data_IF_734384126561
#
_entry.id   IF_734384126561
#
_cell.length_a   1.000
_cell.length_b   1.000
_cell.length_c   1.000
_cell.angle_alpha   90.00
_cell.angle_beta   90.00
_cell.angle_gamma   90.00
#
_symmetry.space_group_name_H-M   'P 1'
#
loop_
_entity.id
_entity.type
_entity.pdbx_description
1 polymer ?
#
# COMPACT_ATOMS: atom_id res chain seq x y z
N UNK A 1 21.55 10.29 7.27
CA UNK A 1 22.13 8.94 7.75
C UNK A 1 21.52 8.08 8.49
N UNK A 2 20.44 6.76 7.66
CA UNK A 2 20.15 6.09 8.01
C UNK A 2 20.13 4.74 8.89
N UNK A 3 19.70 5.24 10.13
CA UNK A 3 19.76 4.27 11.56
C UNK A 3 19.26 3.20 11.75
N UNK A 4 19.35 1.67 12.23
CA UNK A 4 18.83 0.78 12.70
C UNK A 4 17.97 1.36 13.64
N UNK A 5 16.22 0.50 13.24
CA UNK A 5 15.46 0.69 14.55
C UNK A 5 15.11 -0.48 14.94
N UNK A 6 14.78 -0.45 16.20
CA UNK A 6 14.25 -1.60 16.74
C UNK A 6 12.68 -1.23 17.13
N UNK A 7 11.87 -2.75 16.72
CA UNK A 7 10.72 -2.69 16.76
C UNK A 7 10.18 -3.46 18.19
N UNK A 8 9.58 -2.96 18.84
CA UNK A 8 8.59 -4.20 19.81
C UNK A 8 7.36 -4.21 19.75
N UNK A 9 6.86 -5.71 19.83
CA UNK A 9 5.75 -6.37 19.40
C UNK A 9 5.30 -7.03 20.16
N UNK A 10 4.06 -6.93 20.29
CA UNK A 10 3.58 -7.53 21.58
C UNK A 10 1.97 -7.90 21.03
N UNK A 11 1.95 -9.96 20.95
CA UNK A 11 0.76 -10.05 20.28
C UNK A 11 -0.12 -10.39 21.42
N UNK A 12 -1.27 -10.60 21.39
CA UNK A 12 -2.19 -10.56 22.55
C UNK A 12 -2.99 -12.03 22.05
N UNK A 13 -2.54 -12.49 23.42
CA UNK A 13 -3.71 -14.02 23.39
C UNK A 13 -2.92 -14.86 22.55
N UNK A 14 -1.49 -14.65 21.94
CA UNK A 14 -0.56 -15.44 21.24
C UNK A 14 -1.22 -15.55 19.51
N UNK A 15 -2.11 -14.99 19.23
CA UNK A 15 -2.92 -14.69 17.87
C UNK A 15 -2.89 -13.67 17.36
N UNK A 16 -1.51 -14.16 16.27
CA UNK A 16 -0.85 -13.18 15.01
C UNK A 16 -1.91 -13.02 14.58
N UNK A 17 -2.96 -13.37 14.32
CA UNK A 17 -4.12 -12.74 13.47
C UNK A 17 -4.94 -11.80 14.34
N UNK A 18 -5.29 -11.57 15.25
CA UNK A 18 -5.92 -10.86 16.20
C UNK A 18 -5.09 -9.93 16.00
N UNK A 19 -5.32 -9.17 17.84
CA UNK A 19 -4.83 -7.81 18.17
C UNK A 19 -2.88 -7.98 18.33
N UNK A 20 -2.59 -6.75 17.75
CA UNK A 20 -0.99 -6.71 17.46
C UNK A 20 -0.96 -5.05 18.34
N UNK A 21 0.05 -4.87 19.06
CA UNK A 21 0.52 -3.39 19.57
C UNK A 21 2.25 -3.53 18.99
N UNK A 22 2.24 -2.55 18.52
CA UNK A 22 3.86 -2.16 18.22
C UNK A 22 4.12 -1.00 18.55
N UNK A 23 5.63 -0.97 18.87
CA UNK A 23 6.14 0.84 19.28
C UNK A 23 7.73 0.61 18.83
N UNK A 24 8.57 1.67 18.52
CA UNK A 24 9.41 1.95 18.36
C UNK A 24 10.39 2.28 19.63
N UNK A 25 11.92 2.01 19.53
CA UNK A 25 12.64 2.31 20.50
C UNK A 25 12.54 3.90 20.75
N UNK A 26 12.54 5.03 21.80
CA UNK A 26 12.42 6.00 21.91
C UNK A 26 11.40 6.90 21.02
N UNK A 27 10.54 6.63 21.05
CA UNK A 27 9.00 7.06 19.74
C UNK A 27 7.53 7.08 20.89
N UNK A 28 6.98 8.16 20.76
CA UNK A 28 6.42 8.31 21.72
C UNK A 28 4.64 7.76 20.93
N UNK A 29 4.68 7.36 19.74
CA UNK A 29 3.43 6.64 18.89
C UNK A 29 3.29 5.30 19.12
N UNK A 30 2.18 4.53 19.12
CA UNK A 30 2.01 3.48 19.60
C UNK A 30 1.02 2.92 18.25
N UNK A 31 1.68 1.62 17.92
CA UNK A 31 0.72 0.99 16.48
C UNK A 31 -0.37 -0.33 17.37
N UNK A 32 -1.48 -0.03 16.86
CA UNK A 32 -2.22 -1.50 16.63
C UNK A 32 -3.01 -1.87 15.48
N UNK A 33 -2.49 -3.06 15.62
CA UNK A 33 -3.55 -3.95 14.28
C UNK A 33 -4.65 -5.01 15.58
N UNK A 34 -5.97 -4.72 15.24
CA UNK A 34 -6.95 -5.11 15.64
C UNK A 34 -8.07 -5.80 14.52
N UNK A 35 -8.12 -6.74 14.70
CA UNK A 35 -9.08 -7.87 13.34
C UNK A 35 -10.65 -6.92 14.26
N UNK A 36 -11.46 -6.51 13.04
CA UNK A 36 -12.56 -6.64 13.41
C UNK A 36 -13.40 -6.80 14.48
N UNK A 37 -13.04 -8.37 14.49
CA UNK A 37 -13.83 -9.01 15.72
C UNK A 37 -13.47 -8.94 16.91
N UNK A 38 -12.21 -8.50 16.83
CA UNK A 38 -11.59 -8.38 18.23
C UNK A 38 -11.75 -6.69 19.06
N UNK A 39 -12.66 -6.12 18.40
CA UNK A 39 -12.75 -4.60 18.61
C UNK A 39 -13.25 -4.52 20.33
N UNK A 40 -14.01 -5.38 20.42
CA UNK A 40 -14.72 -5.96 21.86
C UNK A 40 -13.19 -5.56 22.95
N UNK A 41 -12.41 -6.49 23.08
CA UNK A 41 -12.01 -6.93 23.90
C UNK A 41 -10.74 -5.56 23.93
N UNK A 42 -10.05 -5.28 22.45
CA UNK A 42 -9.88 -3.96 22.42
C UNK A 42 -10.23 -2.78 23.50
N UNK A 43 -11.65 -3.11 23.36
CA UNK A 43 -12.06 -1.71 24.71
C UNK A 43 -12.12 -1.77 26.11
N UNK A 44 -11.52 -2.50 26.40
CA UNK A 44 -10.64 -3.35 27.93
C UNK A 44 -9.62 -2.29 28.04
N UNK A 45 -9.09 -1.78 26.92
CA UNK A 45 -7.99 -1.11 26.82
C UNK A 45 -7.70 0.11 27.49
N UNK A 46 -6.85 0.60 28.40
CA UNK A 46 -7.01 1.75 28.92
C UNK A 46 -6.55 3.07 27.54
N UNK A 47 -6.09 2.81 27.16
CA UNK A 47 -5.36 3.72 25.67
C UNK A 47 -6.12 3.65 24.96
N UNK A 48 -7.32 2.59 24.72
CA UNK A 48 -8.57 2.50 23.58
C UNK A 48 -8.87 3.69 22.90
N UNK A 49 -9.17 4.54 23.89
CA UNK A 49 -9.81 6.00 23.50
C UNK A 49 -8.91 7.28 23.38
N UNK A 50 -7.02 6.82 22.94
CA UNK A 50 -6.62 7.96 23.22
C UNK A 50 -6.64 8.63 21.77
N UNK A 51 -6.67 9.82 21.81
CA UNK A 51 -6.37 11.02 20.46
C UNK A 51 -5.46 9.93 19.31
N UNK A 52 -5.77 10.13 18.43
CA UNK A 52 -4.77 9.47 17.08
C UNK A 52 -5.37 9.43 15.74
N UNK A 53 -5.15 8.81 14.46
CA UNK A 53 -5.77 8.19 13.70
C UNK A 53 -5.40 6.92 13.71
N UNK A 54 -6.38 6.40 12.36
CA UNK A 54 -7.35 4.76 12.23
C UNK A 54 -7.06 4.40 10.71
N UNK A 55 -6.72 3.51 10.42
CA UNK A 55 -7.08 2.98 8.84
C UNK A 55 -8.02 1.40 8.74
N UNK A 56 -9.02 1.44 8.26
CA UNK A 56 -10.09 0.73 7.94
C UNK A 56 -9.64 -0.18 7.16
N UNK A 57 -9.40 -1.54 6.63
CA UNK A 57 -8.37 -2.23 5.50
C UNK A 57 -9.72 -3.09 5.62
N UNK A 58 -9.56 -3.01 3.99
CA UNK A 58 -10.59 -4.35 3.42
C UNK A 58 -10.55 -4.58 2.29
N UNK A 59 -11.50 -5.52 1.77
CA UNK A 59 -11.58 -5.82 0.36
C UNK A 59 -12.48 -5.34 -0.67
N UNK A 60 -12.96 -4.99 -1.87
CA UNK A 60 -13.60 -4.25 -2.60
C UNK A 60 -14.63 -5.89 -3.37
N UNK A 61 -15.34 -5.74 -4.03
CA UNK A 61 -16.21 -7.00 -4.55
C UNK A 61 -15.24 -7.34 -5.59
N UNK A 62 -14.07 -6.06 -6.14
CA UNK A 62 -13.24 -7.85 -7.04
C UNK A 62 -11.98 -7.83 -6.66
N UNK A 63 -11.94 -8.43 -5.26
CA UNK A 63 -11.22 -8.33 -4.44
C UNK A 63 -9.87 -7.59 -4.20
N UNK A 64 -9.83 -6.30 -4.68
CA UNK A 64 -8.80 -4.87 -4.32
C UNK A 64 -8.86 -4.77 -3.14
N UNK A 65 -7.45 -4.45 -2.79
CA UNK A 65 -7.61 -3.75 -1.43
C UNK A 65 -8.32 -2.24 -1.53
N UNK A 66 -9.01 -1.98 0.20
CA UNK A 66 -9.24 -0.59 0.10
C UNK A 66 -8.93 -0.32 2.01
N UNK A 67 -8.90 0.78 2.06
CA UNK A 67 -8.29 1.61 2.64
C UNK A 67 -9.24 2.71 2.98
N UNK A 68 -10.26 2.85 4.37
CA UNK A 68 -10.37 4.17 5.04
C UNK A 68 -9.37 4.88 5.96
N UNK A 69 -9.24 6.25 5.86
CA UNK A 69 -8.41 6.89 6.73
C UNK A 69 -9.59 7.80 7.74
N UNK A 70 -9.16 7.90 9.23
CA UNK A 70 -10.08 8.65 9.79
C UNK A 70 -8.98 8.97 11.08
N UNK A 71 -9.12 10.00 12.01
CA UNK A 71 -8.94 10.50 12.84
C UNK A 71 -10.39 10.93 13.97
N UNK A 72 -9.99 10.82 15.46
CA UNK A 72 -11.11 10.84 16.33
C UNK A 72 -9.61 11.16 17.01
N UNK A 73 -10.55 12.23 18.32
CA UNK A 73 -10.07 12.31 20.05
C UNK A 73 -10.19 11.51 20.72
N UNK A 74 -11.29 10.66 20.63
CA UNK A 74 -11.78 9.22 21.07
C UNK A 74 -11.61 8.05 19.69
N UNK A 75 -10.50 7.46 19.53
CA UNK A 75 -10.17 6.26 18.58
C UNK A 75 -11.25 5.30 18.72
N UNK A 76 -11.37 4.30 19.14
CA UNK A 76 -12.46 3.50 19.76
C UNK A 76 -14.03 3.80 19.53
N UNK A 77 -14.31 5.03 19.90
CA UNK A 77 -15.76 5.15 19.72
C UNK A 77 -16.06 5.85 18.54
N UNK A 78 -14.95 6.41 17.77
CA UNK A 78 -14.85 6.36 16.45
C UNK A 78 -15.14 4.97 15.25
N UNK A 79 -14.42 4.34 15.65
CA UNK A 79 -14.34 2.76 15.16
C UNK A 79 -15.23 1.87 15.41
N UNK A 80 -16.16 1.84 16.53
CA UNK A 80 -17.31 1.11 16.84
C UNK A 80 -18.28 1.57 16.53
N UNK A 81 -18.27 3.13 16.07
CA UNK A 81 -19.50 3.66 14.70
C UNK A 81 -19.40 2.86 13.74
N UNK A 82 -17.80 2.82 12.96
CA UNK A 82 -17.96 2.05 11.52
C UNK A 82 -18.17 0.76 11.51
N UNK A 83 -18.17 0.35 12.68
CA UNK A 83 -18.95 -1.00 12.61
C UNK A 83 -20.53 -0.93 12.22
N UNK A 84 -20.95 -0.60 12.11
CA UNK A 84 -22.27 -0.02 11.99
C UNK A 84 -22.50 -0.21 10.55
N UNK A 85 -21.39 0.53 9.60
CA UNK A 85 -21.53 0.95 8.53
C UNK A 85 -21.89 -0.23 7.62
N UNK A 86 -22.27 0.08 6.08
CA UNK A 86 -22.21 -1.29 5.20
C UNK A 86 -21.41 -1.26 4.18
N UNK A 87 -19.69 -0.71 4.72
CA UNK A 87 -18.36 -0.99 4.15
C UNK A 87 -18.18 -1.77 5.00
N UNK A 88 -17.70 -3.03 4.59
CA UNK A 88 -16.89 -4.54 5.19
C UNK A 88 -15.23 -4.31 5.15
N UNK A 89 -14.66 -4.40 6.30
CA UNK A 89 -13.44 -4.18 6.86
C UNK A 89 -12.59 -5.16 7.64
N UNK A 90 -11.56 -5.79 7.33
CA UNK A 90 -11.31 -6.91 8.37
C UNK A 90 -10.14 -6.31 9.60
N UNK A 91 -9.74 -5.58 9.26
CA UNK A 91 -8.03 -5.28 10.21
C UNK A 91 -8.58 -3.62 10.50
N UNK A 92 -8.43 -3.47 11.57
CA UNK A 92 -8.09 -1.91 11.92
C UNK A 92 -6.54 -1.74 12.38
N UNK A 93 -5.69 -0.74 12.08
CA UNK A 93 -4.78 -0.34 12.28
C UNK A 93 -4.91 1.19 12.77
N UNK A 94 -4.76 1.24 14.63
CA UNK A 94 -4.72 2.55 15.22
C UNK A 94 -3.57 2.87 15.63
N UNK A 95 -3.52 4.36 15.51
CA UNK A 95 -2.11 5.06 16.04
C UNK A 95 -2.54 5.87 16.93
N UNK A 96 -1.85 5.80 17.97
CA UNK A 96 -1.87 6.83 18.92
C UNK A 96 -0.57 7.22 19.41
N UNK A 97 -0.79 8.36 20.45
CA UNK A 97 0.39 8.93 21.29
C UNK A 97 -0.05 8.41 22.74
N UNK A 98 1.15 7.34 23.63
CA UNK A 98 1.13 7.07 24.65
C UNK A 98 0.73 8.09 25.64
N UNK A 99 1.28 9.23 25.80
CA UNK A 99 1.00 10.26 26.74
C UNK A 99 -0.30 10.79 25.94
N UNK A 100 -0.57 10.88 25.61
CA UNK A 100 -1.93 11.81 24.37
C UNK A 100 -1.42 12.68 24.12
N UNK A 101 -0.46 12.95 23.71
CA UNK A 101 0.37 14.43 22.98
C UNK A 101 -0.45 15.23 21.75
N UNK A 102 -0.78 14.21 21.28
CA UNK A 102 -2.00 14.66 20.00
C UNK A 102 -3.26 15.33 20.04
N UNK A 103 -3.34 16.33 20.00
CA UNK A 103 -4.34 17.05 19.82
C UNK A 103 -5.25 17.14 18.23
N UNK A 104 -6.41 17.68 18.82
CA UNK A 104 -7.24 17.83 17.45
C UNK A 104 -7.14 18.11 16.07
N UNK A 105 -5.59 19.32 15.97
CA UNK A 105 -5.49 19.85 14.95
C UNK A 105 -4.75 18.89 14.35
N UNK A 106 -4.21 18.45 15.21
CA UNK A 106 -2.49 17.26 15.04
C UNK A 106 -3.37 15.95 14.14
N UNK A 107 -3.94 15.62 14.65
CA UNK A 107 -4.80 14.60 13.92
C UNK A 107 -5.58 14.62 12.65
N UNK A 108 -6.14 15.58 12.53
CA UNK A 108 -6.68 16.59 11.41
C UNK A 108 -5.45 16.08 10.09
N UNK A 109 -4.15 17.13 10.58
CA UNK A 109 -3.01 17.58 10.03
C UNK A 109 -2.83 15.50 9.24
N UNK A 110 -2.52 15.01 10.21
CA UNK A 110 -1.91 13.06 10.22
C UNK A 110 -3.12 12.53 9.05
N UNK A 111 -4.41 13.45 9.28
CA UNK A 111 -5.50 12.13 8.70
C UNK A 111 -4.99 12.44 7.42
N UNK A 112 -4.98 13.77 7.11
CA UNK A 112 -4.89 14.25 5.33
C UNK A 112 -3.68 14.21 5.03
N UNK A 113 -2.39 14.31 5.52
CA UNK A 113 -1.16 13.46 5.10
C UNK A 113 -1.08 12.06 4.84
N UNK A 114 -2.18 11.28 5.79
CA UNK A 114 -2.01 9.46 5.53
C UNK A 114 -2.90 9.59 3.63
N UNK A 115 -3.91 10.04 3.87
CA UNK A 115 -5.12 9.85 3.50
C UNK A 115 -4.08 10.22 2.01
N UNK A 116 -3.89 11.58 1.47
CA UNK A 116 -2.79 12.43 0.55
C UNK A 116 -1.99 10.84 -0.16
N UNK A 117 -1.31 10.30 1.16
CA UNK A 117 -0.25 9.28 0.89
C UNK A 117 -0.56 7.87 0.25
N UNK A 118 -1.85 7.55 0.55
CA UNK A 118 -2.57 6.37 0.13
C UNK A 118 -3.14 6.48 -1.23
N UNK A 119 -3.47 8.20 -2.03
CA UNK A 119 -3.70 8.31 -2.64
C UNK A 119 -3.15 8.66 -3.94
N UNK A 120 -1.17 8.59 -3.35
CA UNK A 120 -0.16 8.95 -4.46
C UNK A 120 0.38 7.22 -4.86
N UNK A 121 0.23 6.52 -3.49
CA UNK A 121 1.07 5.36 -3.35
C UNK A 121 -0.11 4.58 -4.28
N UNK A 122 -1.25 4.86 -4.60
CA UNK A 122 -1.92 3.86 -5.50
C UNK A 122 -2.18 2.24 -5.25
N UNK A 123 -1.90 2.19 -3.79
CA UNK A 123 -1.91 0.19 -3.55
C UNK A 123 -2.96 0.08 -3.53
N UNK A 124 -4.00 0.41 -2.78
CA UNK A 124 -5.38 0.78 -2.06
C UNK A 124 -6.03 1.49 -2.86
N UNK A 125 -7.44 1.30 -2.80
CA UNK A 125 -8.64 1.91 -2.89
C UNK A 125 -8.85 2.80 -1.57
N UNK A 126 -8.73 4.12 -1.80
CA UNK A 126 -9.16 5.04 -1.11
C UNK A 126 -10.74 5.23 -0.82
N UNK A 127 -11.28 4.77 -0.18
CA UNK A 127 -13.22 4.81 0.22
C UNK A 127 -13.41 5.97 0.92
N UNK A 128 -12.50 6.73 1.56
CA UNK A 128 -13.33 8.33 2.30
C UNK A 128 -14.35 9.12 1.12
N UNK A 129 -15.44 9.97 1.41
CA UNK A 129 -16.53 9.74 0.70
C UNK A 129 -15.96 11.49 0.21
N UNK A 130 -14.71 11.98 1.25
CA UNK A 130 -14.30 13.55 1.01
C UNK A 130 -13.04 13.61 1.27
N UNK A 131 -11.96 14.76 0.98
CA UNK A 131 -10.70 14.89 1.26
C UNK A 131 -10.45 15.26 2.48
N UNK A 132 -9.81 14.68 3.42
CA UNK A 132 -10.48 15.32 4.55
C UNK A 132 -9.46 16.49 4.90
N UNK A 133 -10.21 17.57 5.69
CA UNK A 133 -9.45 18.71 6.10
C UNK A 133 -7.63 18.78 6.42
N UNK A 134 -7.15 19.66 6.15
CA UNK A 134 -5.77 19.79 6.85
C UNK A 134 -5.64 20.93 7.58
N UNK A 135 -5.52 21.10 8.99
CA UNK A 135 -5.31 21.85 9.76
C UNK A 135 -3.80 22.38 9.80
N UNK A 136 -3.68 23.99 9.85
CA UNK A 136 -2.55 24.88 9.97
C UNK A 136 -2.23 24.46 11.69
N UNK A 137 -0.64 23.87 11.60
CA UNK A 137 -0.21 23.54 13.11
C UNK A 137 1.22 24.37 12.79
N UNK A 138 2.00 24.69 14.01
CA UNK A 138 3.39 25.27 13.88
C UNK A 138 4.19 24.22 12.92
N UNK A 139 5.82 25.00 12.50
CA UNK A 139 6.92 24.11 11.91
C UNK A 139 7.48 23.52 13.16
N UNK A 140 7.25 23.76 14.49
CA UNK A 140 7.62 22.62 14.93
C UNK A 140 7.08 21.08 15.16
N UNK A 141 5.68 21.82 15.44
CA UNK A 141 4.42 20.40 15.31
C UNK A 141 4.25 20.10 13.96
N UNK A 142 4.96 20.61 13.12
CA UNK A 142 4.83 19.63 11.63
C UNK A 142 5.75 19.08 11.58
N UNK A 143 7.60 19.32 12.38
CA UNK A 143 8.76 18.81 12.06
C UNK A 143 8.17 17.45 12.84
N UNK A 144 7.54 17.12 13.93
CA UNK A 144 7.70 16.23 14.85
C UNK A 144 6.11 15.38 14.05
N UNK A 145 4.97 15.89 13.49
CA UNK A 145 4.05 14.40 12.72
C UNK A 145 4.92 13.75 11.44
N UNK A 146 5.53 14.76 10.81
CA UNK A 146 6.41 14.04 9.61
C UNK A 146 7.20 13.16 10.46
N UNK A 147 8.28 13.07 11.68
CA UNK A 147 8.92 11.98 11.80
C UNK A 147 7.56 10.51 12.56
N UNK A 148 6.30 11.14 13.26
CA UNK A 148 5.27 10.39 13.33
C UNK A 148 4.87 9.85 12.33
N UNK A 149 4.47 10.60 11.11
CA UNK A 149 4.13 9.70 9.90
C UNK A 149 4.95 8.63 9.57
N UNK A 150 6.57 9.34 9.41
CA UNK A 150 7.33 8.08 9.17
C UNK A 150 7.37 6.92 9.69
N UNK A 151 7.52 6.76 11.52
CA UNK A 151 7.15 5.72 12.12
C UNK A 151 6.21 5.30 11.60
N UNK A 152 5.19 5.64 11.35
CA UNK A 152 4.38 4.84 11.40
C UNK A 152 4.07 4.13 9.74
N UNK A 153 4.15 4.92 8.87
CA UNK A 153 4.29 4.21 7.64
C UNK A 153 5.74 2.56 7.85
N UNK A 154 6.67 2.99 8.82
CA UNK A 154 7.47 1.68 8.80
C UNK A 154 6.95 0.80 9.97
N UNK A 155 6.33 0.79 10.81
CA UNK A 155 5.14 0.19 11.36
C UNK A 155 4.23 -0.76 10.84
N UNK A 156 3.63 0.13 9.84
CA UNK A 156 2.63 -1.00 9.23
C UNK A 156 2.76 -1.15 8.19
N UNK A 157 4.04 -0.94 7.61
CA UNK A 157 4.18 -1.87 6.34
C UNK A 157 5.31 -3.39 7.37
N UNK A 158 5.57 -3.14 8.44
CA UNK A 158 6.34 -3.93 9.11
C UNK A 158 5.17 -5.45 9.54
N UNK A 159 3.80 -4.63 9.82
CA UNK A 159 3.04 -5.65 9.98
C UNK A 159 1.93 -6.17 8.67
N UNK A 160 2.81 -5.88 7.37
CA UNK A 160 2.30 -6.49 5.77
C UNK A 160 1.29 -5.45 5.43
N UNK A 161 1.00 -4.48 5.78
CA UNK A 161 0.83 -3.45 4.76
C UNK A 161 1.05 -2.39 4.06
N UNK A 162 0.97 -1.94 2.85
CA UNK A 162 2.02 -1.21 2.40
C UNK A 162 1.49 -0.03 1.60
N UNK A 163 0.55 0.24 2.24
CA UNK A 163 -0.67 0.87 1.64
C UNK A 163 -0.02 2.04 1.55
N UNK A 164 0.75 2.64 2.12
CA UNK A 164 1.62 4.33 1.78
C UNK A 164 3.15 4.39 1.21
N UNK A 165 3.01 3.14 0.80
CA UNK A 165 4.84 2.98 -0.33
C UNK A 165 4.20 3.04 -1.26
N UNK A 166 5.79 3.97 -2.23
CA UNK A 166 5.63 4.41 -3.45
C UNK A 166 6.21 3.05 -3.54
N UNK A 167 6.05 3.20 -5.05
CA UNK A 167 6.76 1.66 -5.82
C UNK A 167 8.33 2.27 -5.62
N UNK A 168 8.85 3.07 -5.72
CA UNK A 168 10.23 3.78 -5.84
C UNK A 168 10.84 2.71 -4.60
N UNK A 169 10.16 3.12 -3.16
CA UNK A 169 10.44 3.36 -1.88
C UNK A 169 10.53 1.30 -1.72
N UNK A 170 9.49 0.74 -2.23
CA UNK A 170 10.02 -0.93 -2.58
C UNK A 170 11.27 -1.29 -3.86
N UNK A 171 11.36 -0.94 -4.28
CA UNK A 171 12.42 -0.82 -5.57
C UNK A 171 13.58 -1.84 -5.19
N UNK A 172 13.55 -3.21 -5.54
CA UNK A 172 14.48 -3.82 -5.13
C UNK A 172 16.56 -3.14 -6.03
N UNK A 173 17.19 -2.46 -5.27
CA UNK A 173 18.20 -2.36 -6.04
C UNK A 173 19.44 -3.54 -5.95
N UNK A 174 19.03 -4.36 -6.90
CA UNK A 174 20.15 -5.44 -7.50
C UNK A 174 21.50 -4.54 -7.60
N UNK A 175 22.44 -4.78 -7.07
CA UNK A 175 23.78 -3.90 -7.25
C UNK A 175 23.77 -2.67 -7.57
N UNK A 176 22.90 -2.05 -6.49
CA UNK A 176 22.95 -0.70 -6.06
C UNK A 176 22.70 0.41 -7.34
N UNK A 177 22.35 -0.15 -8.22
CA UNK A 177 21.38 0.31 -9.44
C UNK A 177 19.69 -0.22 -9.58
N UNK A 178 19.05 0.45 -10.06
CA UNK A 178 17.83 -0.05 -10.01
C UNK A 178 17.61 -0.34 -11.53
N UNK A 179 17.57 -1.93 -11.63
CA UNK A 179 17.70 -2.47 -12.90
C UNK A 179 16.06 -1.89 -13.77
N UNK A 180 15.59 -1.36 -14.44
CA UNK A 180 14.66 -1.27 -15.30
C UNK A 180 14.34 -2.64 -15.85
N UNK A 181 13.39 -3.06 -16.54
CA UNK A 181 13.29 -4.15 -17.05
C UNK A 181 12.35 -3.66 -18.19
N UNK A 182 11.97 -3.79 -19.59
CA UNK A 182 11.83 -3.42 -21.04
C UNK A 182 10.80 -4.59 -21.26
N UNK A 183 9.82 -4.29 -22.05
CA UNK A 183 9.22 -5.21 -23.23
C UNK A 183 8.46 -4.79 -24.05
N UNK A 184 9.07 -5.01 -25.44
CA UNK A 184 8.68 -4.53 -26.88
C UNK A 184 8.36 -5.14 -27.48
N UNK A 185 6.99 -5.37 -27.89
CA UNK A 185 6.35 -6.76 -28.38
C UNK A 185 5.64 -5.84 -29.96
N UNK A 186 5.27 -7.01 -30.87
CA UNK A 186 4.85 -6.64 -32.29
C UNK A 186 3.19 -5.73 -31.96
N UNK A 187 2.29 -6.02 -31.27
CA UNK A 187 1.43 -5.98 -31.06
C UNK A 187 0.90 -4.19 -30.59
N UNK A 188 2.46 -3.46 -30.58
CA UNK A 188 2.06 -2.21 -30.03
C UNK A 188 2.18 -1.94 -28.53
N UNK A 189 2.87 -3.27 -27.34
CA UNK A 189 2.84 -3.14 -26.29
C UNK A 189 4.90 -2.53 -26.46
N UNK A 190 4.54 -1.78 -25.43
CA UNK A 190 5.88 -1.09 -24.57
C UNK A 190 5.99 -0.83 -23.58
N UNK A 191 6.49 -1.35 -22.55
CA UNK A 191 6.57 -0.94 -20.83
C UNK A 191 7.82 -1.28 -20.47
N UNK A 192 7.72 -0.45 -19.28
CA UNK A 192 8.65 -0.49 -18.71
C UNK A 192 8.32 -1.16 -17.16
N UNK A 193 8.97 -1.66 -16.29
CA UNK A 193 9.02 -2.18 -14.90
C UNK A 193 10.03 -2.53 -14.48
N UNK A 194 10.05 -2.59 -12.75
CA UNK A 194 10.94 -2.68 -12.04
C UNK A 194 10.32 -3.50 -11.04
N UNK A 195 11.51 -4.36 -10.19
CA UNK A 195 10.77 -5.42 -9.49
C UNK A 195 10.99 -4.61 -8.07
N UNK A 196 9.70 -5.06 -7.79
CA UNK A 196 9.29 -4.21 -6.25
C UNK A 196 9.11 -5.75 -5.13
N UNK A 197 9.14 -5.18 -4.31
CA UNK A 197 9.71 -6.40 -2.77
C UNK A 197 7.90 -6.95 -2.52
N UNK A 198 6.97 -6.69 -3.21
CA UNK A 198 6.02 -7.74 -3.36
C UNK A 198 5.06 -8.06 -4.80
N UNK A 199 6.45 -8.13 -5.80
CA UNK A 199 5.79 -8.57 -6.81
C UNK A 199 6.40 -7.81 -7.96
N UNK A 200 6.27 -7.27 -9.51
CA UNK A 200 6.08 -6.46 -10.60
C UNK A 200 6.01 -5.10 -10.89
N UNK A 201 6.36 -4.21 -10.60
CA UNK A 201 5.39 -2.73 -10.36
C UNK A 201 5.96 -2.22 -12.76
N UNK A 202 4.76 -2.09 -13.31
CA UNK A 202 4.66 -1.11 -14.31
C UNK A 202 4.40 0.08 -14.28
N UNK A 203 5.24 0.87 -14.63
CA UNK A 203 5.87 2.27 -14.61
C UNK A 203 4.43 3.19 -15.77
N UNK A 204 4.17 3.99 -15.34
CA UNK A 204 3.28 4.70 -15.48
C UNK A 204 4.07 5.59 -17.24
N UNK A 205 3.66 5.82 -18.27
CA UNK A 205 3.30 5.79 -19.33
C UNK A 205 4.00 4.41 -19.92
N UNK A 206 3.72 3.33 -19.56
CA UNK A 206 4.15 2.35 -20.41
C UNK A 206 2.60 2.03 -21.42
N UNK A 207 3.24 1.32 -22.12
CA UNK A 207 2.14 0.85 -23.52
C UNK A 207 1.57 -0.04 -23.79
N UNK A 208 0.71 -1.11 -23.46
CA UNK A 208 -0.24 -1.94 -23.32
C UNK A 208 -0.33 -2.79 -24.83
N UNK A 209 -0.34 -3.89 -25.21
CA UNK A 209 -0.72 -4.24 -26.74
C UNK A 209 -2.04 -3.76 -26.84
N UNK A 210 -2.55 -3.57 -28.14
CA UNK A 210 -3.82 -2.93 -28.63
C UNK A 210 -4.85 -4.16 -28.45
N UNK A 211 -4.55 -5.14 -28.60
CA UNK A 211 -5.60 -6.62 -28.91
C UNK A 211 -4.58 -7.59 -28.09
N UNK A 212 -5.84 -8.61 -27.70
CA UNK A 212 -5.97 -9.46 -27.08
C UNK A 212 -5.56 -11.15 -27.78
N UNK A 213 -4.68 -11.96 -27.84
CA UNK A 213 -5.09 -13.43 -28.34
C UNK A 213 -6.31 -14.21 -27.90
N UNK A 214 -6.64 -14.35 -28.60
CA UNK A 214 -7.69 -15.52 -28.55
C UNK A 214 -7.83 -16.87 -27.15
N UNK A 215 -6.36 -17.10 -26.95
CA UNK A 215 -6.27 -17.91 -25.66
C UNK A 215 -5.69 -17.31 -24.30
N UNK A 216 -5.94 -16.32 -24.31
CA UNK A 216 -5.69 -15.22 -23.12
C UNK A 216 -6.75 -15.99 -22.43
N UNK A 217 -6.49 -16.32 -21.14
CA UNK A 217 -7.08 -16.85 -20.17
C UNK A 217 -8.19 -15.70 -19.55
N UNK A 218 -9.44 -15.91 -19.39
CA UNK A 218 -10.21 -15.65 -18.70
C UNK A 218 -10.32 -14.45 -17.37
N UNK A 219 -9.47 -14.57 -16.74
CA UNK A 219 -9.02 -14.13 -15.66
C UNK A 219 -8.28 -12.86 -16.27
N UNK A 220 -7.43 -12.83 -17.20
CA UNK A 220 -6.38 -12.17 -17.07
C UNK A 220 -7.04 -10.98 -18.05
N UNK A 221 -8.33 -11.24 -18.93
CA UNK A 221 -8.93 -10.24 -19.78
C UNK A 221 -9.98 -9.48 -18.77
N UNK A 222 -10.36 -10.35 -17.61
CA UNK A 222 -10.90 -9.89 -16.52
C UNK A 222 -10.43 -8.47 -15.99
N UNK A 223 -8.82 -8.86 -15.58
CA UNK A 223 -8.17 -7.63 -14.77
C UNK A 223 -7.55 -7.02 -15.32
N UNK A 224 -7.42 -7.37 -16.85
CA UNK A 224 -7.10 -6.00 -17.79
C UNK A 224 -8.13 -4.91 -17.92
N UNK A 225 -9.62 -5.90 -18.50
CA UNK A 225 -10.53 -4.82 -18.56
C UNK A 225 -11.04 -4.01 -16.86
N UNK A 226 -10.71 -4.90 -16.05
CA UNK A 226 -10.72 -3.73 -14.92
C UNK A 226 -9.99 -2.87 -14.81
N UNK A 227 -8.55 -3.08 -14.79
CA UNK A 227 -7.38 -2.22 -15.41
C UNK A 227 -7.60 -0.69 -16.06
N UNK A 228 -8.43 -1.04 -16.96
CA UNK A 228 -9.01 0.20 -17.57
C UNK A 228 -10.16 0.88 -17.54
N UNK A 229 -11.29 -0.26 -17.00
CA UNK A 229 -12.43 0.36 -15.90
C UNK A 229 -12.55 1.49 -15.02
N UNK A 230 -10.94 1.17 -13.92
CA UNK A 230 -10.59 1.84 -13.03
C UNK A 230 -9.78 2.90 -13.33
N UNK A 231 -9.70 3.28 -14.75
CA UNK A 231 -8.53 4.15 -15.43
C UNK A 231 -7.02 4.36 -15.00
N UNK A 232 -6.92 3.39 -14.35
CA UNK A 232 -5.07 2.85 -14.35
C UNK A 232 -4.54 2.34 -15.88
N UNK A 233 -5.29 2.12 -16.44
CA UNK A 233 -4.90 2.48 -18.25
C UNK A 233 -6.00 3.33 -19.08
N UNK A 234 -5.83 4.10 -19.55
CA UNK A 234 -6.44 4.75 -20.20
C UNK A 234 -7.01 4.10 -21.66
N UNK A 235 -7.78 5.28 -22.59
CA UNK A 235 -8.58 4.85 -23.48
C UNK A 235 -7.66 4.05 -24.93
N UNK A 236 -6.49 5.17 -24.81
CA UNK A 236 -4.92 4.84 -25.44
C UNK A 236 -3.81 3.53 -25.28
N UNK A 237 -4.47 3.01 -24.14
CA UNK A 237 -4.26 1.65 -23.76
C UNK A 237 -2.13 1.97 -23.19
N UNK A 238 -2.71 3.10 -22.40
CA UNK A 238 -1.26 3.64 -21.62
C UNK A 238 -1.24 3.40 -20.32
N UNK A 239 -0.69 3.35 -19.34
CA UNK A 239 -0.79 3.04 -17.89
C UNK A 239 -0.88 4.74 -17.27
N UNK A 240 -1.79 5.44 -16.64
CA UNK A 240 -1.50 7.08 -16.30
C UNK A 240 -1.24 6.62 -14.85
N UNK A 241 -0.76 5.52 -14.15
CA UNK A 241 -0.57 5.79 -13.09
C UNK A 241 0.50 4.51 -12.79
N UNK A 242 1.57 4.41 -12.11
CA UNK A 242 2.01 2.92 -11.80
C UNK A 242 1.33 2.09 -11.35
N UNK A 243 1.29 0.61 -11.57
CA UNK A 243 0.55 -0.26 -11.15
C UNK A 243 1.24 -1.62 -10.91
N UNK A 244 1.66 -2.14 -9.33
CA UNK A 244 1.94 -3.32 -8.79
C UNK A 244 1.45 -5.07 -9.14
N UNK A 245 1.76 -5.33 -9.98
CA UNK A 245 1.15 -6.77 -10.45
C UNK A 245 2.39 -7.99 -9.60
N UNK A 246 1.29 -9.24 -8.46
CA UNK A 246 1.58 -9.84 -8.46
C UNK A 246 2.40 -10.82 -8.60
N UNK A 247 3.30 -10.61 -9.79
CA UNK A 247 4.39 -11.32 -10.43
C UNK A 247 4.68 -10.66 -11.44
N UNK A 248 5.97 -10.98 -12.25
CA UNK A 248 6.70 -10.38 -13.65
C UNK A 248 5.69 -10.95 -14.59
N UNK A 249 5.14 -12.18 -14.49
CA UNK A 249 4.50 -12.80 -15.72
C UNK A 249 2.80 -12.60 -15.53
N UNK A 250 2.36 -12.30 -14.22
CA UNK A 250 0.94 -11.47 -14.51
C UNK A 250 1.01 -9.83 -15.06
N UNK A 251 2.40 -9.61 -14.74
CA UNK A 251 2.77 -8.13 -15.96
C UNK A 251 2.67 -8.45 -17.11
N UNK A 252 3.45 -9.10 -17.28
CA UNK A 252 3.66 -9.44 -19.05
C UNK A 252 2.68 -10.02 -20.01
N UNK A 253 1.89 -10.73 -19.21
CA UNK A 253 1.04 -11.07 -19.70
C UNK A 253 -0.23 -9.80 -20.17
N UNK A 254 -0.48 -8.93 -18.97
CA UNK A 254 -1.62 -8.06 -19.33
C UNK A 254 -1.11 -7.35 -20.09
N UNK A 255 0.48 -6.30 -20.24
CA UNK A 255 1.36 -5.36 -21.14
C UNK A 255 0.96 -6.72 -22.35
N UNK A 256 1.43 -7.60 -22.32
CA UNK A 256 1.59 -8.36 -24.11
C UNK A 256 0.04 -8.60 -24.82
N UNK A 257 -0.89 -8.97 -24.16
CA UNK A 257 -2.39 -9.14 -24.42
C UNK A 257 -2.24 -10.59 -24.91
N UNK A 258 -1.58 -11.63 -23.93
CA UNK A 258 -1.04 -13.23 -24.19
C UNK A 258 -0.98 -13.61 -22.55
N UNK A 259 -1.26 -15.12 -22.84
CA UNK A 259 -0.10 -15.45 -21.59
C UNK A 259 1.29 -15.49 -22.24
N UNK A 260 1.85 -15.42 -21.37
CA UNK A 260 3.51 -14.69 -21.24
C UNK A 260 4.30 -14.97 -20.09
N UNK A 261 5.42 -15.46 -20.02
CA UNK A 261 6.61 -15.70 -18.96
C UNK A 261 7.31 -14.78 -18.55
N UNK A 262 7.11 -13.83 -17.63
CA UNK A 262 7.42 -12.77 -17.44
C UNK A 262 8.95 -12.90 -17.53
N UNK A 263 9.83 -14.03 -16.54
CA UNK A 263 10.96 -14.31 -16.38
C UNK A 263 11.64 -14.33 -17.57
N UNK A 264 11.09 -14.50 -19.08
CA UNK A 264 12.05 -14.47 -19.98
C UNK A 264 11.65 -13.17 -20.94
N UNK A 265 10.53 -12.52 -20.72
CA UNK A 265 9.71 -11.63 -21.73
C UNK A 265 10.43 -10.12 -21.18
N UNK A 266 10.79 -10.30 -19.66
CA UNK A 266 11.18 -8.61 -19.19
C UNK A 266 13.04 -9.01 -19.69
N UNK A 267 13.40 -7.92 -19.63
CA UNK A 267 14.73 -8.03 -20.75
C UNK A 267 15.02 -6.36 -20.25
N UNK A 268 16.67 -6.40 -19.68
CA UNK A 268 17.43 -5.33 -19.16
C UNK A 268 17.69 -4.22 -20.28
N UNK A 269 18.42 -3.38 -20.67
CA UNK A 269 18.65 -2.79 -21.76
C UNK A 269 19.62 -3.49 -22.68
N UNK A 270 20.75 -4.30 -21.90
CA UNK A 270 21.82 -4.63 -22.09
C UNK A 270 20.89 -6.57 -22.92
N UNK A 271 19.92 -6.92 -22.61
CA UNK A 271 18.95 -7.93 -23.19
C UNK A 271 18.65 -8.61 -22.77
N UNK A 272 19.30 -8.86 -21.23
CA UNK A 272 19.19 -10.11 -19.75
C UNK A 272 18.51 -9.93 -19.87
N UNK A 273 17.69 -11.51 -19.70
CA UNK A 273 16.34 -11.33 -19.00
C UNK A 273 16.06 -11.58 -17.48
N UNK A 274 15.14 -10.93 -17.20
CA UNK A 274 14.95 -11.34 -15.69
C UNK A 274 15.34 -13.23 -15.08
N UNK A 275 15.06 -13.86 -16.05
CA UNK A 275 15.45 -15.24 -15.30
C UNK A 275 17.19 -15.74 -15.65
N UNK A 276 17.92 -14.90 -16.20
CA UNK A 276 19.27 -14.84 -16.67
C UNK A 276 20.23 -14.17 -15.06
N UNK A 277 18.92 -12.86 -14.84
CA UNK A 277 19.55 -12.30 -13.78
C UNK A 277 19.53 -12.99 -12.51
N UNK A 278 18.06 -13.47 -12.09
CA UNK A 278 18.32 -14.33 -10.84
C UNK A 278 18.81 -15.45 -10.76
N UNK A 279 19.45 -16.31 -12.17
CA UNK A 279 20.21 -17.23 -11.78
C UNK A 279 21.48 -17.12 -11.82
N UNK A 280 22.47 -15.94 -12.12
CA UNK A 280 23.27 -15.31 -11.60
C UNK A 280 23.97 -15.04 -10.90
N UNK A 281 22.43 -14.72 -9.35
CA UNK A 281 23.04 -14.36 -8.11
C UNK A 281 23.05 -15.78 -7.22
N UNK A 282 22.96 -16.99 -7.51
CA UNK A 282 23.04 -18.61 -6.95
C UNK A 282 24.30 -18.95 -7.50
#
# INVERSE_FOLDING_TARGET
>A
MVFSKTIQMYIFDGNPNGRIMCELSNWNGRVYKISRNEISDFSNREDSENTGVYFLLGKDENNSDTIYIGEAEKILTRIKQHLKDTEYWNDCIAVISKDNLLNKAHVKYLENKFYSLAKTAGRSTVVNSTVPTCSSISEYDEAMLQEFISNTKLLINTLGYKVFDLIEDTSVKLNQNQSYFYIKAARGAEATGIIVSDGFAVLKGSIIASSITKSMSTSLCNLRNLLLNKGIINADFCFEQNYTFTSPSLAAAVVMGRNANGRTEWKTTDKKTLKEIEEAVI
#
